data_IF_591977431821
#
_entry.id   IF_591977431821
#
_cell.length_a   1.000
_cell.length_b   1.000
_cell.length_c   1.000
_cell.angle_alpha   90.00
_cell.angle_beta   90.00
_cell.angle_gamma   90.00
#
_symmetry.space_group_name_H-M   'P 1'
#
loop_
_entity.id
_entity.type
_entity.pdbx_description
1 polymer ?
#
# COMPACT_ATOMS: atom_id res chain seq x y z
N UNK A 1 -38.63 -9.51 -27.72
CA UNK A 1 -37.50 -9.88 -26.35
C UNK A 1 -36.61 -8.85 -26.18
N UNK A 2 -36.71 -7.66 -25.64
CA UNK A 2 -35.40 -6.88 -25.61
C UNK A 2 -34.39 -7.80 -24.81
N UNK A 3 -33.28 -8.05 -25.47
CA UNK A 3 -31.61 -8.62 -25.10
C UNK A 3 -31.05 -8.04 -24.30
N UNK A 4 -31.57 -8.37 -23.17
CA UNK A 4 -30.47 -7.86 -22.26
C UNK A 4 -28.84 -7.21 -22.86
N UNK A 5 -28.33 -6.02 -22.61
CA UNK A 5 -27.17 -6.05 -22.93
C UNK A 5 -25.85 -7.16 -21.95
N UNK A 6 -25.28 -7.42 -22.87
CA UNK A 6 -24.17 -8.51 -22.41
C UNK A 6 -23.55 -7.32 -21.62
N UNK A 7 -22.70 -8.06 -20.27
CA UNK A 7 -21.90 -7.31 -19.65
C UNK A 7 -20.83 -7.40 -19.98
N UNK A 8 -20.28 -5.98 -19.94
CA UNK A 8 -18.51 -5.72 -20.47
C UNK A 8 -17.94 -6.78 -19.75
N UNK A 9 -16.85 -7.63 -20.48
CA UNK A 9 -15.76 -8.09 -19.99
C UNK A 9 -14.93 -7.54 -19.40
N UNK A 10 -14.47 -7.26 -18.80
CA UNK A 10 -13.56 -6.77 -17.15
C UNK A 10 -12.22 -7.22 -17.11
N UNK A 11 -11.05 -7.39 -17.63
CA UNK A 11 -10.31 -7.70 -17.15
C UNK A 11 -9.26 -6.64 -15.75
N UNK A 12 -9.02 -7.33 -14.80
CA UNK A 12 -8.25 -6.72 -13.98
C UNK A 12 -6.93 -8.14 -13.58
N UNK A 13 -5.47 -6.68 -13.83
CA UNK A 13 -4.35 -7.27 -14.15
C UNK A 13 -3.27 -7.28 -12.67
N UNK A 14 -3.32 -8.16 -12.59
CA UNK A 14 -2.46 -8.36 -10.50
C UNK A 14 -3.16 -8.50 -9.75
N UNK A 15 -3.42 -9.31 -9.07
CA UNK A 15 -4.27 -9.81 -8.05
C UNK A 15 -3.37 -9.48 -6.88
N UNK A 16 -2.59 -8.28 -6.59
CA UNK A 16 -2.19 -7.81 -4.62
C UNK A 16 -3.12 -7.37 -4.29
N UNK A 17 -3.15 -6.49 -3.69
CA UNK A 17 -4.43 -6.29 -3.00
C UNK A 17 -5.27 -4.71 -3.50
N UNK A 18 -4.32 -4.37 -4.42
CA UNK A 18 -5.14 -3.43 -5.33
C UNK A 18 -5.65 -3.98 -6.15
N UNK A 19 -5.42 -4.96 -7.24
CA UNK A 19 -5.95 -5.61 -7.83
C UNK A 19 -7.53 -6.47 -7.54
N UNK A 20 -7.11 -7.21 -6.21
CA UNK A 20 -8.38 -8.26 -5.40
C UNK A 20 -9.16 -7.15 -4.72
N UNK A 21 -9.15 -5.87 -4.57
CA UNK A 21 -10.13 -4.86 -4.21
C UNK A 21 -10.62 -4.09 -5.33
N UNK A 22 -10.30 -3.92 -6.41
CA UNK A 22 -10.85 -3.66 -7.15
C UNK A 22 -11.97 -4.92 -7.98
N UNK A 23 -10.94 -6.30 -7.69
CA UNK A 23 -12.17 -7.26 -8.48
C UNK A 23 -13.45 -7.23 -7.26
N UNK A 24 -13.26 -7.01 -5.65
CA UNK A 24 -14.23 -7.02 -4.91
C UNK A 24 -15.10 -6.19 -5.10
N UNK A 25 -14.97 -4.41 -5.27
CA UNK A 25 -15.51 -3.34 -5.45
C UNK A 25 -16.74 -3.44 -6.81
N UNK A 26 -15.56 -3.87 -7.89
CA UNK A 26 -16.99 -4.56 -8.75
C UNK A 26 -17.92 -5.36 -8.67
N UNK A 27 -17.23 -6.96 -7.89
CA UNK A 27 -18.35 -7.80 -7.59
C UNK A 27 -19.92 -7.37 -6.82
N UNK A 28 -19.31 -6.16 -5.80
CA UNK A 28 -20.33 -5.36 -4.51
C UNK A 28 -20.99 -4.55 -5.64
N UNK A 29 -20.85 -4.68 -6.97
CA UNK A 29 -21.87 -3.54 -7.69
C UNK A 29 -22.57 -4.85 -8.53
N UNK A 30 -22.42 -6.06 -8.78
CA UNK A 30 -22.98 -7.01 -9.22
C UNK A 30 -22.34 -7.22 -10.78
N UNK A 31 -20.84 -6.76 -10.70
CA UNK A 31 -20.14 -6.83 -12.15
C UNK A 31 -19.18 -8.12 -12.20
N UNK A 32 -19.13 -8.79 -13.34
CA UNK A 32 -18.31 -9.79 -13.12
C UNK A 32 -17.01 -9.55 -13.71
N UNK A 33 -15.82 -9.87 -13.17
CA UNK A 33 -13.93 -9.52 -13.89
C UNK A 33 -13.53 -10.75 -13.61
N UNK A 34 -12.60 -10.63 -14.52
CA UNK A 34 -11.42 -12.25 -15.33
C UNK A 34 -10.36 -10.98 -13.62
N UNK A 35 -9.70 -12.05 -13.28
CA UNK A 35 -8.96 -11.39 -12.34
C UNK A 35 -7.79 -12.17 -12.60
N UNK A 36 -6.48 -11.92 -13.17
CA UNK A 36 -5.27 -12.25 -13.29
C UNK A 36 -4.01 -11.93 -12.64
N UNK A 37 -3.60 -13.26 -12.38
CA UNK A 37 -2.45 -13.34 -11.47
C UNK A 37 -1.12 -14.25 -12.05
N UNK A 38 0.16 -13.61 -12.13
CA UNK A 38 1.90 -14.33 -12.20
C UNK A 38 1.80 -15.20 -11.68
N UNK A 39 1.65 -14.96 -10.26
CA UNK A 39 1.95 -15.92 -8.80
C UNK A 39 0.82 -17.54 -8.94
N UNK A 40 1.34 -17.95 -8.28
CA UNK A 40 0.20 -19.30 -7.70
C UNK A 40 -0.78 -19.10 -7.12
N UNK A 41 -1.14 -18.11 -6.67
CA UNK A 41 -1.79 -17.45 -5.81
C UNK A 41 -1.55 -15.88 -5.39
N UNK A 42 -3.07 -15.30 -5.50
CA UNK A 42 -2.90 -14.26 -5.08
C UNK A 42 -2.09 -13.59 -4.02
N UNK A 43 -2.19 -12.04 -3.56
CA UNK A 43 -1.20 -11.49 -3.00
C UNK A 43 -0.42 -11.97 -1.90
N UNK A 44 0.96 -12.69 -2.58
CA UNK A 44 2.26 -13.43 -2.65
C UNK A 44 2.91 -12.13 -2.25
N UNK A 45 3.25 -10.99 -3.20
CA UNK A 45 3.70 -10.63 -3.60
C UNK A 45 4.30 -9.65 -2.75
N UNK A 46 4.53 -7.86 -2.91
CA UNK A 46 4.88 -7.01 -2.21
C UNK A 46 3.41 -6.37 -0.94
N UNK A 47 2.26 -6.98 -1.44
CA UNK A 47 1.29 -6.76 -0.56
C UNK A 47 1.22 -7.86 0.62
N UNK A 48 1.96 -8.92 0.68
CA UNK A 48 2.52 -9.94 2.00
C UNK A 48 3.92 -9.09 2.78
N UNK A 49 4.80 -8.61 1.90
CA UNK A 49 6.39 -8.26 1.46
C UNK A 49 6.19 -6.52 2.36
N UNK A 50 5.50 -6.06 3.50
CA UNK A 50 5.65 -4.81 3.77
C UNK A 50 5.57 -4.71 5.39
N UNK A 51 5.31 -3.84 5.83
CA UNK A 51 5.41 -3.42 7.47
C UNK A 51 3.45 -3.60 7.67
N UNK A 52 3.00 -3.25 6.49
CA UNK A 52 1.48 -3.15 6.86
C UNK A 52 0.73 -1.72 7.33
N UNK A 53 1.71 -1.02 7.51
CA UNK A 53 1.41 0.51 7.89
C UNK A 53 0.37 1.44 7.09
N UNK A 54 -0.54 1.45 8.22
CA UNK A 54 -1.61 2.71 7.04
C UNK A 54 -1.22 3.63 7.50
N UNK A 55 -0.42 4.03 6.52
CA UNK A 55 -0.40 5.42 6.73
C UNK A 55 -1.00 6.81 6.70
N UNK A 56 -1.17 7.51 7.88
CA UNK A 56 -1.88 8.63 7.88
C UNK A 56 -1.40 10.14 7.32
N UNK A 57 0.51 10.27 7.41
CA UNK A 57 0.97 11.08 6.08
C UNK A 57 2.29 11.26 6.52
N UNK A 58 2.66 10.67 8.22
CA UNK A 58 3.92 11.23 8.73
C UNK A 58 5.37 11.18 7.91
N UNK A 59 5.59 10.30 7.66
CA UNK A 59 6.95 9.56 6.67
C UNK A 59 7.12 10.70 5.62
N UNK A 60 6.06 11.22 5.17
CA UNK A 60 5.41 12.27 4.16
C UNK A 60 5.82 13.92 4.05
N UNK A 61 6.66 13.98 5.26
CA UNK A 61 6.72 15.33 5.97
C UNK A 61 7.72 16.09 5.05
N UNK A 62 8.67 16.06 4.36
CA UNK A 62 9.41 16.55 3.10
C UNK A 62 8.32 16.93 2.02
N UNK A 63 6.94 16.64 1.74
CA UNK A 63 5.85 16.41 0.61
C UNK A 63 5.93 18.61 0.53
N UNK A 64 6.42 19.28 0.16
CA UNK A 64 5.85 20.41 -0.27
C UNK A 64 4.53 21.12 -0.28
N UNK A 65 3.39 20.11 -0.59
CA UNK A 65 2.11 20.32 -0.58
C UNK A 65 0.96 19.43 0.40
N UNK A 66 -0.01 19.70 0.08
CA UNK A 66 -1.10 19.28 1.00
C UNK A 66 -1.74 17.68 0.07
N UNK A 67 -1.57 18.24 -0.64
CA UNK A 67 -2.30 16.91 -1.51
C UNK A 67 -1.93 15.15 -1.14
N UNK A 68 0.02 15.31 -0.64
CA UNK A 68 0.11 13.69 -0.36
C UNK A 68 -0.50 13.89 0.98
N UNK A 69 -0.75 14.71 1.96
CA UNK A 69 -1.55 14.91 3.15
C UNK A 69 -2.66 14.11 3.02
N UNK A 70 -3.81 14.85 1.85
CA UNK A 70 -4.58 14.39 1.86
C UNK A 70 -5.06 12.93 1.11
N UNK A 71 -4.15 12.35 0.42
CA UNK A 71 -3.83 11.18 -0.39
C UNK A 71 -3.88 10.58 0.78
N UNK A 72 -2.87 10.35 1.87
CA UNK A 72 -2.68 9.52 2.53
C UNK A 72 -3.90 9.75 3.52
N UNK A 73 -4.55 10.72 3.97
CA UNK A 73 -5.24 10.64 4.97
C UNK A 73 -7.35 10.02 4.63
N UNK A 74 -7.15 10.47 3.39
CA UNK A 74 -8.51 9.75 3.13
C UNK A 74 -8.53 7.69 2.20
N UNK A 75 -7.14 7.88 2.13
CA UNK A 75 -6.66 6.40 1.88
C UNK A 75 -6.71 5.70 3.11
N UNK A 76 -6.23 6.46 4.36
CA UNK A 76 -6.28 5.74 5.56
C UNK A 76 -7.47 5.44 6.54
N UNK A 77 -8.36 6.44 6.17
CA UNK A 77 -10.03 7.11 6.93
C UNK A 77 -10.97 6.01 6.53
N UNK A 78 -10.64 5.63 5.22
CA UNK A 78 -11.68 5.07 3.83
C UNK A 78 -11.03 3.37 3.92
N UNK A 79 -9.85 3.00 4.35
CA UNK A 79 -9.49 1.61 4.28
C UNK A 79 -9.88 0.62 4.85
N UNK A 80 -10.39 0.68 6.38
CA UNK A 80 -11.61 -0.46 7.13
C UNK A 80 -12.73 -0.44 6.17
N UNK A 81 -13.23 0.42 6.50
CA UNK A 81 -14.69 0.81 5.78
C UNK A 81 -14.85 0.04 4.44
N UNK A 82 -14.19 0.09 3.62
CA UNK A 82 -13.72 -0.26 2.00
C UNK A 82 -13.77 -2.23 2.17
N UNK A 83 -12.82 -2.61 2.70
CA UNK A 83 -12.55 -3.99 3.32
C UNK A 83 -13.61 -4.45 4.08
N UNK A 84 -14.58 -3.70 4.74
CA UNK A 84 -15.14 -4.35 5.48
C UNK A 84 -16.93 -4.35 5.05
N UNK A 85 -16.91 -3.43 4.18
CA UNK A 85 -17.97 -3.63 3.18
C UNK A 85 -17.83 -5.08 1.78
N UNK A 86 -16.67 -5.05 1.63
CA UNK A 86 -16.41 -5.77 0.58
C UNK A 86 -16.04 -7.18 1.19
N UNK A 87 -15.33 -7.58 2.25
CA UNK A 87 -15.14 -8.80 3.20
C UNK A 87 -16.13 -9.21 3.63
N UNK A 88 -16.66 -8.30 4.55
CA UNK A 88 -17.60 -8.44 5.76
C UNK A 88 -16.74 -7.68 7.15
N UNK A 89 -17.24 -8.07 7.69
CA UNK A 89 -16.50 -7.10 9.16
C UNK A 89 -15.37 -7.91 9.49
N UNK A 90 -13.89 -7.12 9.53
CA UNK A 90 -12.67 -7.54 9.71
C UNK A 90 -12.22 -7.04 11.32
N UNK A 91 -11.55 -8.21 12.31
CA UNK A 91 -11.02 -7.99 13.43
C UNK A 91 -9.67 -7.16 13.64
N UNK A 92 -9.82 -5.51 13.28
CA UNK A 92 -9.17 -4.78 13.22
C UNK A 92 -8.04 -4.52 14.36
N UNK A 93 -9.16 -4.35 15.56
CA UNK A 93 -8.11 -4.46 16.97
C UNK A 93 -7.18 -5.33 17.07
N UNK A 94 -7.85 -6.98 16.74
CA UNK A 94 -6.68 -7.77 16.75
C UNK A 94 -5.59 -8.44 16.18
N UNK A 95 -5.70 -7.34 14.98
CA UNK A 95 -4.51 -7.18 13.75
C UNK A 95 -3.82 -6.14 13.64
N UNK A 96 -3.77 -4.81 14.18
CA UNK A 96 -3.39 -3.94 14.21
C UNK A 96 -2.24 -4.13 15.74
N UNK A 97 -1.05 -3.37 15.24
CA UNK A 97 0.01 -2.99 15.79
C UNK A 97 -0.49 -2.07 17.10
N UNK A 98 0.23 -1.90 18.02
CA UNK A 98 0.59 -0.33 19.23
C UNK A 98 0.52 0.75 18.37
N UNK A 99 0.00 1.74 18.80
CA UNK A 99 0.58 3.05 17.92
C UNK A 99 2.07 3.17 17.88
N UNK A 100 2.63 3.43 16.79
CA UNK A 100 4.04 4.29 16.20
C UNK A 100 4.64 5.17 17.33
N UNK A 101 5.57 5.20 17.31
CA UNK A 101 6.32 6.66 17.76
C UNK A 101 7.78 6.90 16.50
N UNK A 102 7.20 8.28 16.14
CA UNK A 102 8.44 8.63 14.71
C UNK A 102 9.73 9.35 15.66
N UNK A 103 10.66 8.24 15.45
CA UNK A 103 11.74 8.39 16.14
C UNK A 103 12.43 9.26 15.05
N UNK A 104 13.05 10.51 15.63
CA UNK A 104 14.21 11.25 15.04
C UNK A 104 15.45 10.74 14.92
N UNK A 105 16.37 10.19 13.50
CA UNK A 105 17.38 10.14 13.48
C UNK A 105 18.61 11.58 13.86
N UNK A 106 20.07 11.13 14.48
CA UNK A 106 21.03 11.94 14.30
C UNK A 106 20.99 12.35 12.95
N UNK A 107 20.99 11.29 11.71
CA UNK A 107 21.14 12.21 10.29
C UNK A 107 20.10 12.27 9.62
N UNK A 108 18.72 12.71 10.46
CA UNK A 108 17.49 12.74 9.60
C UNK A 108 17.52 13.84 8.66
N UNK A 109 17.17 14.04 7.35
CA UNK A 109 16.82 14.93 6.71
C UNK A 109 15.96 16.20 6.92
N UNK A 110 15.20 16.08 8.25
CA UNK A 110 14.47 17.08 8.95
C UNK A 110 14.90 17.22 10.28
N UNK A 111 15.00 18.21 11.05
CA UNK A 111 15.12 18.64 12.44
C UNK A 111 13.75 18.53 13.18
N UNK A 112 13.62 17.86 14.34
CA UNK A 112 12.55 17.73 15.59
C UNK A 112 11.33 18.84 15.37
N UNK A 113 11.93 20.02 15.02
CA UNK A 113 11.24 21.36 15.12
C UNK A 113 10.54 21.16 13.72
N UNK A 114 11.45 20.93 12.66
CA UNK A 114 10.88 20.95 11.54
C UNK A 114 9.53 19.75 10.92
N UNK A 115 9.81 18.67 11.49
CA UNK A 115 8.83 17.51 11.55
C UNK A 115 7.59 17.90 11.89
N UNK A 116 8.04 18.35 13.57
CA UNK A 116 6.53 18.72 14.12
C UNK A 116 5.76 19.83 13.85
N UNK A 117 6.19 21.06 13.09
CA UNK A 117 5.68 22.14 12.09
C UNK A 117 5.20 20.77 10.37
N UNK A 118 5.54 20.33 9.96
CA UNK A 118 4.78 19.22 9.42
C UNK A 118 4.04 18.28 9.72
N UNK A 119 4.10 17.98 11.12
CA UNK A 119 2.80 17.03 11.51
C UNK A 119 1.40 18.06 12.27
N UNK A 120 1.62 19.75 12.52
CA UNK A 120 0.56 20.45 12.40
C UNK A 120 0.08 20.39 11.20
N UNK A 121 0.86 20.93 9.88
CA UNK A 121 -0.21 20.96 8.34
C UNK A 121 -1.01 19.39 7.99
N UNK A 122 -0.37 18.72 8.97
CA UNK A 122 -1.15 16.95 8.90
C UNK A 122 -2.49 17.38 9.52
N UNK A 123 -2.24 17.84 10.81
CA UNK A 123 -3.94 18.17 11.51
C UNK A 123 -4.55 19.32 11.02
N UNK A 124 -4.42 19.90 10.26
CA UNK A 124 -4.69 21.25 9.43
C UNK A 124 -5.34 20.44 8.20
N UNK A 125 -4.97 19.38 7.52
CA UNK A 125 -5.48 18.81 6.23
C UNK A 125 -6.51 17.73 6.98
N UNK A 126 -6.12 17.24 8.22
CA UNK A 126 -7.03 16.05 8.83
C UNK A 126 -8.18 17.01 9.09
N UNK A 127 -8.24 18.54 9.86
CA UNK A 127 -9.43 19.13 9.90
C UNK A 127 -10.63 19.17 8.83
N UNK A 128 -10.11 19.83 7.97
CA UNK A 128 -10.31 20.07 6.83
C UNK A 128 -11.34 19.01 6.37
N UNK A 129 -10.72 18.04 5.96
CA UNK A 129 -11.00 16.57 5.45
C UNK A 129 -12.44 16.17 6.70
N UNK A 130 -12.35 16.34 7.68
CA UNK A 130 -13.31 15.95 8.76
C UNK A 130 -14.44 17.19 8.97
N UNK A 131 -14.45 18.18 8.07
CA UNK A 131 -15.19 18.80 7.59
C UNK A 131 -16.63 18.45 7.00
N UNK A 132 -16.04 17.54 6.17
CA UNK A 132 -16.91 16.76 5.05
C UNK A 132 -17.53 15.47 5.69
N UNK A 133 -17.45 15.27 7.38
CA UNK A 133 -17.66 13.96 8.26
C UNK A 133 -16.88 13.25 9.64
N UNK A 134 -17.21 13.11 10.13
CA UNK A 134 -16.29 12.66 11.08
C UNK A 134 -15.16 11.18 10.40
N UNK A 135 -14.19 11.28 11.03
CA UNK A 135 -12.70 10.12 10.62
C UNK A 135 -12.68 9.55 11.29
N UNK A 136 -12.96 8.23 10.49
CA UNK A 136 -12.38 6.84 11.12
C UNK A 136 -11.39 6.57 10.72
N UNK A 137 -10.66 5.74 11.96
CA UNK A 137 -9.00 4.92 11.67
C UNK A 137 -9.01 3.56 11.90
N UNK A 138 -9.18 2.52 11.10
CA UNK A 138 -9.40 1.37 11.61
C UNK A 138 -10.32 0.83 12.92
N UNK A 139 -11.79 1.57 11.87
CA UNK A 139 -12.37 1.10 13.04
C UNK A 139 -12.96 1.83 13.98
N UNK A 140 -12.24 3.14 14.56
CA UNK A 140 -12.32 3.92 14.92
C UNK A 140 -11.99 5.26 15.15
N UNK A 141 -13.15 6.31 15.75
CA UNK A 141 -12.77 7.50 15.65
C UNK A 141 -11.54 8.15 15.44
N UNK A 142 -11.25 8.78 14.57
CA UNK A 142 -9.61 9.34 14.24
C UNK A 142 -9.88 11.17 14.88
N UNK A 143 -9.50 11.38 16.35
CA UNK A 143 -10.20 13.04 17.01
C UNK A 143 -8.72 13.10 16.97
N UNK A 144 -7.13 12.97 16.84
CA UNK A 144 -5.80 13.40 17.01
C UNK A 144 -4.74 12.60 16.68
N UNK A 145 -4.21 13.09 15.31
CA UNK A 145 -2.83 12.36 14.74
C UNK A 145 -1.58 12.60 15.59
N UNK A 146 -1.41 12.79 16.56
CA UNK A 146 0.49 13.31 17.03
C UNK A 146 0.16 13.50 18.15
N UNK A 147 0.95 13.63 18.87
CA UNK A 147 1.45 14.70 20.32
C UNK A 147 3.23 14.59 20.68
N UNK A 148 3.60 15.66 21.34
CA UNK A 148 4.22 15.27 22.24
C UNK A 148 4.78 14.40 23.37
N UNK A 149 5.79 13.58 23.23
CA UNK A 149 6.44 12.49 24.47
C UNK A 149 5.87 12.88 25.83
N UNK A 150 5.10 12.07 26.20
CA UNK A 150 4.67 12.12 27.88
C UNK A 150 5.81 11.58 28.88
N UNK A 151 5.68 11.67 29.92
CA UNK A 151 7.01 11.41 30.81
C UNK A 151 6.67 9.74 30.85
N UNK A 152 5.49 9.15 30.82
CA UNK A 152 5.28 7.88 30.89
C UNK A 152 5.52 7.00 29.39
N UNK A 153 5.55 7.90 28.53
CA UNK A 153 6.42 7.32 27.58
C UNK A 153 8.00 7.10 27.11
N UNK A 154 8.63 7.15 28.29
CA UNK A 154 9.70 7.08 28.37
C UNK A 154 10.33 5.54 27.97
N UNK A 155 9.28 4.79 27.75
CA UNK A 155 9.74 3.13 27.15
C UNK A 155 10.60 2.96 26.37
N UNK A 156 10.75 3.32 25.19
CA UNK A 156 11.63 3.23 24.89
C UNK A 156 13.00 3.37 24.98
N UNK A 157 13.60 1.70 25.40
CA UNK A 157 14.45 0.78 25.83
C UNK A 157 15.36 0.79 24.73
N UNK A 158 16.10 2.30 24.45
CA UNK A 158 17.42 2.49 23.57
C UNK A 158 18.48 2.68 24.10
N UNK A 159 19.36 2.59 23.60
CA UNK A 159 21.05 2.41 24.02
C UNK A 159 21.38 4.02 24.21
N UNK A 160 20.51 4.84 22.94
CA UNK A 160 20.61 6.69 23.04
C UNK A 160 19.34 7.01 23.44
N UNK A 161 19.14 8.30 23.77
CA UNK A 161 18.22 9.25 23.38
C UNK A 161 18.22 10.17 22.41
N UNK A 162 17.10 9.88 22.03
CA UNK A 162 17.04 10.28 20.78
C UNK A 162 15.14 11.12 21.17
N UNK A 163 14.69 12.39 20.15
CA UNK A 163 13.61 12.44 19.79
C UNK A 163 12.97 11.93 19.53
N UNK A 164 11.59 12.02 19.56
CA UNK A 164 10.43 10.81 18.77
C UNK A 164 8.92 11.67 19.28
N UNK A 165 8.08 11.75 18.57
CA UNK A 165 6.71 11.76 18.53
C UNK A 165 5.70 10.25 18.68
N UNK A 166 4.92 10.99 19.65
CA UNK A 166 3.95 9.95 19.61
C UNK A 166 2.76 9.94 18.64
N UNK A 167 2.40 8.99 17.94
CA UNK A 167 1.56 9.06 16.81
C UNK A 167 0.40 7.93 17.48
N UNK A 168 -0.95 8.30 16.42
CA UNK A 168 -1.84 7.39 16.10
C UNK A 168 -1.96 6.18 14.95
N UNK A 169 -0.51 6.84 14.04
CA UNK A 169 -0.48 5.45 13.25
C UNK A 169 -0.12 3.99 13.50
N UNK A 170 -0.51 2.88 13.22
CA UNK A 170 -0.85 1.56 13.16
C UNK A 170 -0.49 0.71 11.91
N UNK A 171 0.18 -0.32 11.86
CA UNK A 171 0.56 -1.17 10.85
C UNK A 171 -0.71 -2.20 11.30
N UNK A 172 -1.29 -2.84 10.43
CA UNK A 172 -1.90 -4.14 10.00
C UNK A 172 -1.14 -5.78 9.48
N UNK A 173 -0.98 -6.80 10.57
CA UNK A 173 -0.43 -7.48 10.11
C UNK A 173 -1.01 -8.25 8.72
N UNK A 174 -0.20 -7.99 7.56
CA UNK A 174 -0.24 -8.35 6.19
C UNK A 174 -0.55 -9.55 5.94
N UNK A 175 0.08 -10.80 6.70
CA UNK A 175 -0.44 -12.18 6.87
C UNK A 175 -1.78 -12.62 7.35
N UNK A 176 -2.40 -11.81 7.99
CA UNK A 176 -3.68 -12.05 8.17
C UNK A 176 -4.75 -11.26 7.56
N UNK A 177 -4.58 -10.23 7.04
CA UNK A 177 -4.94 -9.07 5.84
C UNK A 177 -4.92 -10.16 4.67
N UNK A 178 -4.09 -10.05 3.83
CA UNK A 178 -4.01 -10.59 2.63
C UNK A 178 -4.54 -12.52 2.88
N UNK A 179 -4.38 -13.10 4.06
CA UNK A 179 -5.21 -14.11 4.23
C UNK A 179 -6.87 -14.00 3.93
N UNK A 180 -7.36 -12.82 4.80
CA UNK A 180 -8.84 -12.76 4.75
C UNK A 180 -9.20 -12.27 3.21
N UNK A 181 -8.05 -11.26 2.59
CA UNK A 181 -8.94 -10.99 1.53
C UNK A 181 -8.63 -12.09 0.17
N UNK A 182 -8.03 -12.95 0.30
CA UNK A 182 -7.07 -13.63 -0.61
C UNK A 182 -8.72 -15.26 -0.21
N UNK A 183 -8.93 -15.21 0.88
CA UNK A 183 -10.39 -16.02 0.98
C UNK A 183 -11.43 -15.59 0.63
N UNK A 184 -11.53 -14.61 0.34
CA UNK A 184 -13.13 -13.31 -0.14
C UNK A 184 -12.76 -13.34 -1.69
N UNK A 185 -11.94 -13.45 -1.98
CA UNK A 185 -11.46 -13.34 -3.48
C UNK A 185 -11.74 -14.54 -4.27
N UNK A 186 -11.44 -15.59 -3.34
CA UNK A 186 -11.74 -17.08 -4.00
C UNK A 186 -13.26 -17.48 -3.78
N UNK A 187 -14.06 -16.70 -2.85
CA UNK A 187 -15.00 -16.93 -2.92
C UNK A 187 -16.16 -16.69 -3.23
N UNK A 188 -15.63 -15.40 -4.25
CA UNK A 188 -16.43 -14.50 -4.80
C UNK A 188 -16.82 -15.27 -5.86
N UNK A 189 -18.17 -15.79 -5.99
CA UNK A 189 -18.46 -16.22 -7.77
C UNK A 189 -18.87 -15.07 -8.92
N UNK A 190 -18.45 -13.78 -8.46
CA UNK A 190 -18.26 -13.01 -9.80
C UNK A 190 -17.19 -12.68 -9.68
N UNK A 191 -15.94 -13.21 -9.25
CA UNK A 191 -14.85 -13.03 -9.99
C UNK A 191 -13.69 -14.42 -10.30
N UNK A 192 -13.51 -14.98 -11.35
CA UNK A 192 -13.03 -15.18 -12.33
C UNK A 192 -11.66 -15.08 -12.04
N UNK A 193 -10.67 -15.41 -10.85
CA UNK A 193 -9.70 -15.75 -10.66
C UNK A 193 -8.38 -17.06 -11.54
N UNK A 194 -7.54 -16.46 -11.93
CA UNK A 194 -7.16 -16.93 -12.78
C UNK A 194 -4.85 -17.02 -12.36
N UNK A 195 -5.10 -17.52 -11.39
CA UNK A 195 -3.18 -17.76 -11.04
C UNK A 195 -2.58 -18.18 -12.11
N UNK A 196 -1.10 -17.84 -11.65
CA UNK A 196 -0.38 -19.05 -12.43
C UNK A 196 0.14 -18.06 -14.02
N UNK A 197 -0.80 -17.02 -14.02
CA UNK A 197 -1.10 -16.65 -15.57
C UNK A 197 -0.59 -14.91 -15.82
N UNK A 198 0.47 -15.34 -16.35
CA UNK A 198 1.66 -13.75 -16.71
C UNK A 198 0.67 -13.11 -17.88
N UNK A 199 0.34 -11.85 -18.21
CA UNK A 199 -0.14 -11.08 -18.70
C UNK A 199 1.50 -10.18 -19.85
N UNK A 200 1.33 -10.82 -20.43
CA UNK A 200 2.77 -10.94 -21.71
C UNK A 200 2.57 -9.67 -22.34
N UNK A 201 1.50 -9.50 -23.37
CA UNK A 201 1.25 -7.74 -24.16
C UNK A 201 -0.05 -8.21 -23.89
N UNK A 202 -0.23 -6.25 -24.52
CA UNK A 202 -1.60 -6.11 -24.47
C UNK A 202 -2.00 -5.14 -26.43
N UNK A 203 -3.03 -5.68 -26.93
CA UNK A 203 -3.05 -4.77 -28.12
C UNK A 203 -4.40 -4.07 -27.86
N UNK A 204 -4.57 -2.85 -27.86
CA UNK A 204 -5.66 -2.11 -27.80
C UNK A 204 -6.03 -2.46 -29.83
N UNK A 205 -7.91 -2.89 -29.92
CA UNK A 205 -8.31 -3.31 -31.17
C UNK A 205 -9.44 -2.38 -31.49
N UNK A 206 -9.63 -1.22 -31.65
CA UNK A 206 -10.78 -0.78 -31.15
C UNK A 206 -11.27 -0.16 -30.45
N UNK A 207 -12.85 -0.86 -29.88
CA UNK A 207 -13.10 -0.91 -28.57
C UNK A 207 -12.96 -1.95 -27.84
N UNK A 208 -11.41 -2.78 -27.67
CA UNK A 208 -11.81 -4.12 -26.88
C UNK A 208 -10.01 -3.95 -26.99
N UNK A 209 -10.08 -4.74 -25.94
CA UNK A 209 -7.97 -5.24 -25.77
C UNK A 209 -8.33 -6.87 -26.08
N UNK A 210 -6.87 -7.04 -26.54
CA UNK A 210 -6.64 -8.35 -26.63
C UNK A 210 -4.92 -8.24 -25.90
N UNK A 211 -5.45 -9.64 -24.70
CA UNK A 211 -4.45 -9.61 -24.12
C UNK A 211 -3.33 -11.03 -24.24
N UNK A 212 -1.91 -11.27 -24.40
CA UNK A 212 -1.47 -12.33 -24.64
C UNK A 212 -0.93 -12.57 -23.82
N UNK A 213 -1.44 -14.34 -23.62
CA UNK A 213 -0.59 -14.83 -22.34
C UNK A 213 -0.59 -16.18 -22.82
N UNK A 214 0.38 -16.92 -21.66
CA UNK A 214 0.96 -18.39 -22.41
C UNK A 214 -0.15 -19.29 -22.47
N UNK A 215 -1.62 -19.11 -21.67
CA UNK A 215 -2.51 -20.40 -21.67
C UNK A 215 -3.76 -19.61 -23.25
N UNK A 216 -3.27 -18.72 -23.98
CA UNK A 216 -3.70 -18.29 -25.27
C UNK A 216 -3.78 -16.59 -24.87
N UNK A 217 -4.85 -16.50 -26.44
CA UNK A 217 -5.10 -14.83 -25.91
C UNK A 217 -7.01 -14.86 -25.31
N UNK A 218 -6.74 -13.30 -24.45
CA UNK A 218 -7.85 -12.94 -24.09
C UNK A 218 -8.39 -11.94 -24.70
N UNK A 219 -9.63 -11.58 -24.63
CA UNK A 219 -10.19 -10.25 -24.79
C UNK A 219 -11.37 -9.88 -24.06
N UNK A 220 -10.92 -8.67 -23.99
CA UNK A 220 -11.50 -7.49 -22.81
C UNK A 220 -12.49 -6.31 -23.63
N UNK A 221 -13.47 -5.86 -23.16
CA UNK A 221 -13.91 -4.65 -23.32
C UNK A 221 -13.58 -3.17 -22.66
N UNK A 222 -13.17 -3.98 -20.98
CA UNK A 222 -12.25 -2.68 -20.24
C UNK A 222 -11.47 -3.60 -19.67
N UNK A 223 -9.91 -3.02 -19.30
CA UNK A 223 -8.74 -3.45 -18.54
C UNK A 223 -8.68 -2.68 -17.43
N UNK A 224 -8.27 -3.24 -16.32
CA UNK A 224 -7.43 -1.91 -14.88
C UNK A 224 -6.47 -2.77 -14.51
N UNK A 225 -5.03 -1.94 -15.16
CA UNK A 225 -4.42 -2.56 -14.84
C UNK A 225 -3.18 -2.27 -13.58
N UNK A 226 -3.46 -3.02 -12.38
CA UNK A 226 -2.75 -3.37 -11.26
C UNK A 226 -1.73 -4.15 -10.93
N UNK A 227 -0.95 -4.04 -11.76
CA UNK A 227 0.99 -4.54 -12.11
C UNK A 227 1.82 -4.32 -11.42
N UNK A 228 1.71 -3.30 -10.51
CA UNK A 228 2.72 -2.51 -9.47
C UNK A 228 4.22 -2.18 -10.87
N UNK A 229 5.24 -2.44 -10.32
CA UNK A 229 6.10 -3.31 -10.91
C UNK A 229 6.06 -2.95 -12.99
N UNK A 230 4.88 -3.58 -13.59
CA UNK A 230 5.29 -4.19 -14.16
C UNK A 230 4.36 -2.80 -15.49
N UNK A 231 3.12 -2.14 -14.58
CA UNK A 231 2.48 -1.17 -14.66
C UNK A 231 2.49 -0.25 -15.98
N UNK A 232 3.63 0.34 -16.12
CA UNK A 232 4.09 0.93 -17.13
C UNK A 232 3.96 0.11 -18.40
N UNK A 233 5.21 -0.87 -18.07
CA UNK A 233 5.40 -1.53 -19.48
C UNK A 233 3.99 -1.77 -19.84
N UNK A 234 2.87 -2.45 -19.46
CA UNK A 234 1.51 -3.02 -19.86
C UNK A 234 0.85 -1.49 -20.36
N UNK A 235 0.68 -0.42 -19.91
CA UNK A 235 -0.03 0.73 -20.02
C UNK A 235 0.71 1.15 -21.64
N UNK A 236 2.19 1.27 -21.47
CA UNK A 236 2.62 1.48 -23.02
C UNK A 236 1.96 0.87 -23.79
N UNK A 237 1.76 -0.51 -23.93
CA UNK A 237 0.74 -1.40 -25.07
C UNK A 237 -0.56 -0.89 -25.31
N UNK A 238 -0.95 -0.80 -24.03
CA UNK A 238 -2.30 -0.46 -23.79
C UNK A 238 -3.08 0.79 -23.85
N UNK A 239 -1.97 2.11 -23.74
CA UNK A 239 -3.00 2.89 -23.42
C UNK A 239 -1.54 3.78 -23.27
N UNK A 240 -0.91 4.52 -24.66
CA UNK A 240 0.12 4.58 -25.06
C UNK A 240 0.10 6.55 -24.16
N UNK A 241 -1.16 6.66 -24.40
CA UNK A 241 -0.66 8.11 -24.10
C UNK A 241 -1.29 8.53 -22.16
N UNK A 242 -1.16 7.12 -21.28
CA UNK A 242 -0.55 7.53 -20.27
C UNK A 242 0.87 7.61 -20.08
N UNK A 243 1.15 8.97 -20.30
CA UNK A 243 2.56 8.73 -19.61
C UNK A 243 2.94 9.59 -18.12
N UNK A 244 3.96 8.00 -17.76
CA UNK A 244 3.83 8.10 -16.09
C UNK A 244 5.67 8.51 -15.61
N UNK A 245 5.98 9.31 -16.90
CA UNK A 245 7.15 9.85 -16.51
C UNK A 245 8.41 8.74 -16.32
N UNK A 246 9.49 8.88 -15.60
CA UNK A 246 10.81 8.01 -15.30
C UNK A 246 10.25 7.78 -13.95
N UNK A 247 10.29 5.99 -13.55
CA UNK A 247 10.19 5.45 -12.65
C UNK A 247 11.57 5.19 -11.79
N UNK A 248 11.51 4.82 -10.46
CA UNK A 248 12.38 4.32 -10.09
C UNK A 248 12.29 2.96 -9.10
N UNK A 249 12.82 2.05 -8.56
CA UNK A 249 12.60 1.03 -8.45
C UNK A 249 13.82 0.03 -7.31
N UNK A 250 13.06 0.15 -6.24
CA UNK A 250 13.55 -0.50 -5.17
C UNK A 250 13.52 -1.92 -4.75
N UNK A 251 14.09 -3.01 -4.39
CA UNK A 251 13.54 -4.23 -3.74
C UNK A 251 14.62 -3.85 -2.34
N UNK A 252 14.01 -4.02 -1.29
CA UNK A 252 13.87 -4.07 0.14
C UNK A 252 13.21 -5.27 0.49
N UNK A 253 14.10 -5.76 1.87
CA UNK A 253 13.60 -6.64 2.22
C UNK A 253 13.03 -6.53 3.54
N UNK A 254 11.59 -6.97 4.19
CA UNK A 254 11.56 -6.93 5.15
C UNK A 254 12.25 -8.32 6.07
N UNK A 255 12.24 -8.20 7.09
CA UNK A 255 12.82 -9.31 8.21
C UNK A 255 11.79 -9.81 9.24
N UNK A 256 11.37 -11.11 9.64
CA UNK A 256 10.50 -11.14 10.64
C UNK A 256 11.26 -11.68 11.79
N UNK A 257 11.68 -11.50 12.99
CA UNK A 257 12.29 -12.03 13.98
C UNK A 257 11.55 -12.84 15.07
N UNK A 258 11.96 -13.34 15.54
CA UNK A 258 11.34 -13.46 17.17
C UNK A 258 12.36 -13.03 18.14
N UNK A 259 11.94 -12.57 19.37
CA UNK A 259 13.01 -12.22 20.58
C UNK A 259 12.75 -13.51 21.26
N UNK A 260 14.08 -13.39 22.10
CA UNK A 260 14.70 -14.33 22.98
C UNK A 260 13.71 -14.60 24.27
N UNK A 261 13.00 -12.91 24.70
CA UNK A 261 11.69 -13.14 25.53
C UNK A 261 10.72 -12.07 25.27
N UNK A 262 9.83 -12.43 25.60
CA UNK A 262 8.26 -11.30 25.25
C UNK A 262 8.92 -9.50 25.52
N UNK A 263 9.06 -9.46 24.43
CA UNK A 263 9.53 -7.84 24.44
C UNK A 263 8.28 -6.91 24.93
N UNK A 264 8.29 -5.64 25.40
CA UNK A 264 7.78 -4.91 25.58
C UNK A 264 8.42 -3.62 24.78
N UNK A 265 8.79 -3.93 23.28
CA UNK A 265 8.80 -3.15 22.50
C UNK A 265 7.63 -2.30 21.42
N UNK A 266 7.89 -1.08 21.63
CA UNK A 266 6.69 -0.22 21.18
C UNK A 266 7.26 -0.44 19.52
N UNK A 267 5.91 -0.12 18.45
CA UNK A 267 6.84 0.20 16.88
C UNK A 267 7.04 1.66 16.89
N UNK A 268 8.11 1.52 15.92
CA UNK A 268 8.71 2.83 15.83
C UNK A 268 9.05 2.54 14.64
N UNK A 269 9.05 4.53 14.16
CA UNK A 269 9.60 4.10 12.56
C UNK A 269 10.25 5.76 12.91
N UNK A 270 11.80 5.12 12.24
CA UNK A 270 12.96 6.07 12.37
C UNK A 270 12.76 7.05 11.32
N UNK A 271 13.15 8.27 11.41
CA UNK A 271 12.62 9.37 10.53
C UNK A 271 13.71 10.69 10.28
N UNK A 272 14.24 11.23 9.61
CA UNK A 272 13.53 11.57 7.79
C UNK A 272 14.58 11.07 7.29
N UNK A 273 14.28 9.77 6.08
CA UNK A 273 15.78 9.31 5.47
C UNK A 273 15.74 7.76 5.30
N UNK A 274 17.45 6.97 4.87
CA UNK A 274 17.59 5.76 5.10
C UNK A 274 17.44 4.95 5.86
N UNK A 275 16.45 5.26 6.97
CA UNK A 275 16.44 3.98 7.90
C UNK A 275 15.14 2.88 8.15
N UNK A 276 14.95 2.86 9.35
CA UNK A 276 13.45 1.55 9.09
C UNK A 276 13.04 1.42 10.38
N UNK A 277 11.99 0.33 10.15
CA UNK A 277 11.03 0.30 11.27
C UNK A 277 11.17 -0.93 12.15
N UNK A 278 10.40 -0.76 13.53
CA UNK A 278 10.19 -1.80 14.06
C UNK A 278 8.85 -2.30 14.48
N UNK A 279 7.99 -3.32 14.23
CA UNK A 279 6.53 -3.46 14.34
C UNK A 279 6.43 -5.00 15.34
N UNK A 280 6.52 -4.61 16.66
CA UNK A 280 5.78 -6.31 17.63
C UNK A 280 4.54 -6.59 16.76
N UNK A 281 4.25 -8.03 16.56
CA UNK A 281 2.77 -8.55 16.81
C UNK A 281 2.10 -9.19 17.51
N UNK A 282 0.87 -9.27 17.55
CA UNK A 282 0.69 -10.39 18.55
C UNK A 282 0.61 -11.51 18.67
N UNK A 283 1.48 -12.25 17.61
CA UNK A 283 1.63 -13.39 17.62
C UNK A 283 3.05 -13.59 18.33
N UNK A 284 3.69 -12.21 18.52
CA UNK A 284 5.44 -12.30 19.10
C UNK A 284 6.39 -11.88 18.68
N UNK A 285 5.85 -12.20 17.01
CA UNK A 285 7.09 -11.95 16.20
C UNK A 285 7.71 -10.34 15.88
N UNK A 286 7.95 -10.02 15.57
CA UNK A 286 8.58 -8.56 15.17
C UNK A 286 8.96 -8.38 13.79
N UNK A 287 8.52 -7.43 13.28
CA UNK A 287 8.90 -7.04 11.48
C UNK A 287 9.76 -5.98 12.28
N UNK A 288 11.47 -5.80 11.69
CA UNK A 288 12.03 -5.00 11.28
C UNK A 288 12.45 -4.79 9.81
N UNK A 289 12.88 -3.76 9.55
CA UNK A 289 13.48 -3.31 8.58
C UNK A 289 14.42 -2.19 8.86
N UNK A 290 15.96 -2.30 7.92
CA UNK A 290 17.02 -1.25 7.88
C UNK A 290 17.46 -0.94 6.47
N UNK A 291 16.63 -0.13 6.62
CA UNK A 291 17.33 0.05 4.83
C UNK A 291 18.65 0.65 4.41
N UNK A 292 19.84 1.00 4.78
CA UNK A 292 20.96 0.77 4.29
C UNK A 292 21.57 -0.39 3.59
N UNK A 293 21.18 -1.43 4.72
CA UNK A 293 21.82 -3.11 4.24
C UNK A 293 20.10 -3.74 3.71
N UNK A 294 19.12 -3.17 4.07
CA UNK A 294 18.10 -4.02 3.37
C UNK A 294 17.09 -3.25 2.08
N UNK A 295 17.85 -2.17 1.36
CA UNK A 295 18.07 -2.46 0.00
C UNK A 295 18.78 -2.99 -0.85
N UNK A 296 18.30 -3.86 -1.73
CA UNK A 296 19.37 -5.00 -2.73
C UNK A 296 19.31 -4.71 -3.74
N UNK A 297 18.33 -3.25 -4.15
CA UNK A 297 18.47 -3.23 -5.79
C UNK A 297 17.61 -1.68 -5.41
N UNK A 298 18.21 -0.82 -6.67
CA UNK A 298 17.92 0.48 -7.07
C UNK A 298 18.55 0.76 -8.53
N UNK A 299 17.08 1.04 -9.02
CA UNK A 299 17.49 1.69 -10.78
C UNK A 299 15.79 2.19 -11.43
N UNK A 300 16.11 2.46 -12.93
CA UNK A 300 15.15 3.20 -13.32
C UNK A 300 13.96 1.77 -14.01
N UNK A 301 14.81 0.63 -14.26
CA UNK A 301 14.42 -0.57 -14.55
C UNK A 301 14.04 -1.61 -13.72
N UNK A 302 12.85 -2.32 -13.75
CA UNK A 302 11.81 -3.35 -12.85
C UNK A 302 13.74 -4.30 -12.13
N UNK A 303 13.46 -4.54 -11.12
CA UNK A 303 14.52 -5.49 -11.03
C UNK A 303 14.66 -6.96 -11.34
N UNK A 304 15.69 -7.52 -12.00
CA UNK A 304 15.79 -8.73 -12.63
C UNK A 304 14.79 -10.00 -11.44
N UNK A 305 14.07 -10.87 -11.96
CA UNK A 305 13.56 -12.19 -11.30
C UNK A 305 14.57 -13.15 -11.76
N UNK A 306 14.52 -14.22 -10.68
CA UNK A 306 13.59 -13.85 -8.99
C UNK A 306 14.34 -12.80 -8.16
N UNK A 307 13.67 -12.34 -7.56
CA UNK A 307 13.94 -11.46 -6.00
C UNK A 307 14.56 -12.76 -5.49
N UNK A 308 14.15 -13.60 -5.20
CA UNK A 308 14.52 -14.72 -3.99
C UNK A 308 15.69 -15.02 -4.14
N UNK A 309 16.39 -14.83 -3.69
CA UNK A 309 18.34 -15.25 -3.16
C UNK A 309 18.25 -15.84 -1.87
N UNK A 310 18.20 -16.81 -1.35
CA UNK A 310 18.50 -17.00 0.09
C UNK A 310 19.86 -16.55 0.84
N UNK A 311 20.76 -16.48 0.15
CA UNK A 311 21.73 -15.86 0.41
C UNK A 311 22.16 -14.53 1.32
N UNK A 312 21.41 -13.74 0.21
CA UNK A 312 21.23 -12.02 0.00
C UNK A 312 20.52 -12.06 1.17
N UNK A 313 19.01 -12.90 1.11
CA UNK A 313 18.07 -12.61 2.48
C UNK A 313 18.61 -12.73 4.01
N UNK A 314 19.39 -14.07 4.05
CA UNK A 314 20.24 -14.46 4.99
C UNK A 314 21.42 -12.91 5.64
N UNK A 315 21.52 -13.01 4.56
CA UNK A 315 23.05 -11.54 4.97
C UNK A 315 22.06 -10.27 5.71
N UNK A 316 21.41 -10.23 4.70
CA UNK A 316 20.50 -9.01 4.74
C UNK A 316 19.80 -8.82 6.20
N UNK A 317 18.97 -10.17 6.53
CA UNK A 317 18.77 -10.30 8.04
C UNK A 317 19.54 -10.17 9.25
N UNK A 318 20.66 -10.52 8.93
CA UNK A 318 21.65 -10.71 10.33
C UNK A 318 22.10 -9.71 10.33
N UNK A 319 22.58 -8.55 9.07
CA UNK A 319 23.42 -7.31 8.92
C UNK A 319 22.37 -6.27 9.83
N UNK A 320 21.03 -6.48 9.63
CA UNK A 320 19.77 -5.59 10.04
C UNK A 320 19.62 -5.45 11.23
N UNK A 321 19.49 -7.25 11.68
CA UNK A 321 19.44 -7.23 13.33
C UNK A 321 20.65 -6.55 13.82
N UNK A 322 21.48 -7.39 13.63
CA UNK A 322 22.52 -6.44 14.64
C UNK A 322 22.74 -5.08 14.52
N UNK A 323 22.26 -4.35 13.57
CA UNK A 323 22.11 -2.81 14.06
C UNK A 323 21.11 -2.31 14.71
N UNK A 324 20.11 -3.14 14.61
CA UNK A 324 19.16 -3.00 15.16
C UNK A 324 18.55 -3.30 16.50
N UNK A 325 19.65 -3.97 16.73
CA UNK A 325 20.00 -4.65 18.09
C UNK A 325 20.80 -4.10 19.26
N UNK A 326 21.50 -3.15 18.14
CA UNK A 326 22.66 -2.18 18.92
C UNK A 326 21.85 -0.80 19.31
N UNK A 327 20.75 -0.28 18.49
CA UNK A 327 20.05 0.53 19.25
C UNK A 327 19.03 -0.03 19.86
N UNK A 328 18.10 -0.86 19.61
CA UNK A 328 17.34 -1.51 20.79
C UNK A 328 17.99 -3.06 21.48
N UNK A 329 18.15 -2.56 22.76
CA UNK A 329 18.92 -3.81 23.41
C UNK A 329 17.89 -5.26 23.20
N UNK A 330 16.48 -4.77 23.51
CA UNK A 330 15.48 -5.91 23.46
C UNK A 330 15.40 -6.61 22.31
N UNK A 331 15.90 -6.36 21.07
CA UNK A 331 16.36 -7.50 20.23
C UNK A 331 17.50 -8.11 19.87
N UNK A 332 18.67 -8.15 21.25
CA UNK A 332 19.72 -9.17 21.07
C UNK A 332 19.17 -10.59 21.18
N UNK A 333 20.08 -11.34 20.13
CA UNK A 333 19.79 -12.84 20.89
C UNK A 333 18.61 -13.33 20.20
N UNK A 334 17.68 -12.35 19.08
CA UNK A 334 16.41 -12.52 18.32
C UNK A 334 16.71 -13.70 17.04
N UNK A 335 15.71 -14.51 16.99
CA UNK A 335 15.95 -15.60 15.71
C UNK A 335 15.31 -15.19 14.81
N UNK A 336 16.16 -15.01 13.56
CA UNK A 336 15.41 -14.50 12.25
C UNK A 336 14.53 -15.50 11.75
N UNK A 337 13.37 -15.45 11.61
CA UNK A 337 11.71 -16.08 11.28
C UNK A 337 12.35 -16.30 9.51
N UNK A 338 12.48 -15.16 9.12
CA UNK A 338 12.79 -15.08 7.61
C UNK A 338 12.67 -13.31 7.01
N UNK A 339 13.44 -13.49 5.77
CA UNK A 339 13.54 -11.94 5.23
C UNK A 339 13.03 -12.44 3.71
N UNK A 340 12.35 -11.56 3.28
CA UNK A 340 11.78 -11.77 1.97
C UNK A 340 11.43 -9.89 1.26
N UNK A 341 12.45 -10.22 0.20
CA UNK A 341 12.08 -8.96 -0.56
C UNK A 341 10.79 -8.60 -1.11
N UNK A 342 10.67 -7.34 -1.03
CA UNK A 342 9.42 -6.34 -1.58
C UNK A 342 9.90 -5.51 -2.74
N UNK A 343 9.26 -5.16 -3.92
CA UNK A 343 9.28 -4.23 -4.92
C UNK A 343 8.79 -2.49 -4.23
N UNK A 344 9.77 -1.81 -4.30
CA UNK A 344 8.79 -0.27 -3.66
C UNK A 344 9.50 0.38 -5.08
N UNK A 345 8.19 1.18 -5.79
CA UNK A 345 8.26 2.28 -7.21
C UNK A 345 7.96 3.29 -6.47
N UNK A 346 8.52 4.16 -6.95
CA UNK A 346 8.63 6.02 -7.02
C UNK A 346 8.30 6.31 -8.06
N UNK A 347 8.01 7.46 -8.34
CA UNK A 347 8.52 9.02 -9.70
C UNK A 347 9.75 9.31 -9.28
N UNK A 348 10.62 9.47 -10.88
CA UNK A 348 12.15 9.61 -10.68
C UNK A 348 12.76 8.76 -10.68
N UNK A 349 14.13 9.40 -10.35
CA UNK A 349 15.39 8.59 -10.55
C UNK A 349 15.94 8.47 -9.47
N UNK A 350 15.97 9.41 -7.53
CA UNK A 350 16.46 9.46 -6.76
C UNK A 350 15.89 9.06 -5.42
N UNK A 351 16.59 8.21 -4.66
CA UNK A 351 16.49 7.55 -3.66
C UNK A 351 16.04 8.52 -2.51
N UNK A 352 15.16 7.81 -1.53
CA UNK A 352 15.15 8.27 -0.03
C UNK A 352 16.10 9.05 0.74
N UNK A 353 17.36 9.27 0.36
CA UNK A 353 18.27 10.20 1.16
C UNK A 353 18.35 11.46 0.37
N UNK A 354 17.41 11.46 -0.39
CA UNK A 354 17.65 12.84 -1.15
C UNK A 354 16.05 13.85 -1.09
N UNK A 355 16.51 14.80 -0.43
CA UNK A 355 15.43 15.33 -0.18
C UNK A 355 13.95 15.41 -1.42
N UNK A 356 14.70 15.71 -2.51
CA UNK A 356 13.87 16.40 -3.49
C UNK A 356 13.27 15.03 -4.13
N UNK A 357 13.43 13.38 -3.56
CA UNK A 357 13.06 12.40 -4.05
C UNK A 357 11.26 12.02 -4.19
N UNK A 358 11.11 11.32 -5.43
CA UNK A 358 9.59 11.14 -5.87
C UNK A 358 8.97 10.15 -4.66
N UNK A 359 10.15 9.47 -3.47
CA UNK A 359 9.55 8.77 -2.76
C UNK A 359 8.89 9.55 -1.46
N UNK A 360 9.17 10.84 -1.01
CA UNK A 360 8.78 11.96 -0.03
C UNK A 360 7.32 12.36 -1.21
N UNK A 361 7.10 11.71 -1.78
CA UNK A 361 5.98 13.04 -2.58
C UNK A 361 4.28 11.60 -2.83
N UNK A 362 3.17 11.89 -2.38
CA UNK A 362 2.18 10.93 -3.55
C UNK A 362 0.83 11.82 -3.74
N UNK A 363 1.38 13.34 -4.28
CA UNK A 363 0.62 13.64 -4.85
C UNK A 363 -0.38 13.50 -5.99
N UNK A 364 1.13 12.69 -7.18
CA UNK A 364 0.75 12.13 -8.73
C UNK A 364 0.21 10.71 -8.38
N UNK A 365 0.27 10.06 -7.37
CA UNK A 365 -0.44 8.65 -7.25
C UNK A 365 -2.16 8.58 -6.98
N UNK A 366 -2.24 7.89 -7.78
CA UNK A 366 -3.66 7.08 -8.04
C UNK A 366 -4.19 6.68 -9.27
N UNK A 367 -5.38 6.44 -9.38
CA UNK A 367 -6.52 5.86 -11.04
C UNK A 367 -6.19 7.00 -12.08
N UNK A 368 -5.15 6.64 -13.15
CA UNK A 368 -5.46 7.06 -14.33
C UNK A 368 -6.41 6.44 -15.64
N UNK A 369 -7.04 7.12 -16.64
CA UNK A 369 -7.41 6.13 -17.41
C UNK A 369 -7.58 6.90 -18.75
N UNK A 370 -7.33 6.26 -19.64
CA UNK A 370 -7.26 6.23 -21.39
C UNK A 370 -8.67 5.20 -22.42
N UNK A 371 -9.58 5.69 -22.04
CA UNK A 371 -10.94 5.47 -22.91
C UNK A 371 -11.64 4.35 -21.81
N UNK A 372 -11.58 2.68 -21.98
CA UNK A 372 -11.54 1.64 -21.14
C UNK A 372 -10.58 1.07 -20.93
N UNK A 373 -9.51 1.71 -20.26
CA UNK A 373 -7.78 1.08 -19.90
C UNK A 373 -8.26 2.04 -18.44
N UNK A 374 -7.95 1.26 -17.56
CA UNK A 374 -7.74 2.00 -16.26
C UNK A 374 -6.28 1.34 -16.00
N UNK A 375 -5.56 2.34 -15.23
CA UNK A 375 -4.09 2.31 -14.21
C UNK A 375 -3.97 2.63 -13.28
N UNK A 376 -3.76 1.93 -12.21
CA UNK A 376 -3.55 2.62 -10.45
C UNK A 376 -2.07 2.54 -10.14
N UNK A 377 -1.37 3.55 -10.00
CA UNK A 377 -0.23 4.04 -9.26
C UNK A 377 -0.69 3.87 -7.64
N UNK A 378 -0.77 2.87 -7.16
CA UNK A 378 -1.24 2.64 -5.87
C UNK A 378 -0.33 3.12 -4.88
N UNK A 379 0.79 3.56 -5.15
CA UNK A 379 1.74 3.93 -3.88
C UNK A 379 2.45 3.58 -2.87
N UNK A 380 0.78 3.34 -1.95
CA UNK A 380 1.31 2.37 -0.50
C UNK A 380 -0.03 1.66 -0.80
N UNK A 381 -0.06 0.75 0.56
CA UNK A 381 -0.74 -0.21 1.06
C UNK A 381 -2.24 0.22 1.37
N UNK A 382 -2.28 1.52 2.24
CA UNK A 382 -2.97 2.33 2.60
C UNK A 382 -4.00 2.99 1.50
N UNK A 383 -3.59 3.13 0.55
CA UNK A 383 -4.61 3.06 -0.69
C UNK A 383 -5.62 2.57 -1.25
N UNK A 384 -5.09 1.23 -1.29
CA UNK A 384 -5.29 0.34 -2.36
C UNK A 384 -7.18 0.31 -2.52
N UNK A 385 -7.41 0.09 -1.51
CA UNK A 385 -9.31 0.11 -1.56
C UNK A 385 -10.50 1.50 -1.57
N UNK A 386 -9.32 2.14 -1.61
CA UNK A 386 -9.92 3.89 -1.69
C UNK A 386 -9.35 3.74 -3.18
N UNK A 387 -8.34 3.71 -4.39
CA UNK A 387 -8.17 3.52 -5.69
C UNK A 387 -9.45 3.06 -6.18
N UNK A 388 -9.12 1.20 -5.37
CA UNK A 388 -10.38 0.25 -5.98
C UNK A 388 -12.02 1.07 -6.08
N UNK A 389 -12.05 1.79 -5.03
CA UNK A 389 -13.56 2.43 -5.15
C UNK A 389 -13.89 3.36 -6.22
N UNK A 390 -12.92 4.11 -6.31
CA UNK A 390 -12.91 4.98 -7.30
C UNK A 390 -12.97 4.50 -9.17
N UNK A 391 -12.30 3.36 -9.25
CA UNK A 391 -12.05 2.63 -10.30
C UNK A 391 -13.77 1.79 -10.42
N UNK A 392 -13.93 1.61 -9.23
CA UNK A 392 -15.22 0.47 -9.56
C UNK A 392 -16.51 1.61 -9.63
N UNK A 393 -16.37 2.76 -9.64
CA UNK A 393 -17.37 3.90 -9.59
C UNK A 393 -17.27 4.21 -11.40
N UNK A 394 -16.07 4.68 -11.37
CA UNK A 394 -15.66 4.90 -13.10
C UNK A 394 -16.01 4.15 -13.82
N UNK A 395 -16.09 2.38 -13.91
CA UNK A 395 -16.53 1.64 -14.61
C UNK A 395 -18.27 1.41 -14.61
N UNK A 396 -18.31 1.46 -13.52
CA UNK A 396 -20.09 1.61 -13.92
C UNK A 396 -20.75 2.73 -14.20
N UNK A 397 -20.10 3.66 -14.42
CA UNK A 397 -20.45 4.94 -15.21
C UNK A 397 -20.28 4.64 -16.56
N UNK A 398 -19.10 4.87 -17.07
CA UNK A 398 -18.97 4.19 -18.23
C UNK A 398 -19.71 3.07 -18.51
N UNK A 399 -19.99 2.41 -18.43
CA UNK A 399 -21.09 1.36 -18.62
C UNK A 399 -22.52 1.38 -18.72
N UNK A 400 -22.49 2.23 -17.98
CA UNK A 400 -24.07 2.71 -17.37
C UNK A 400 -24.66 1.49 -16.49
N UNK A 401 -23.75 0.80 -15.61
CA UNK A 401 -24.53 -0.35 -15.49
C UNK A 401 -25.17 0.63 -14.12
N UNK A 402 -26.44 0.02 -14.09
CA UNK A 402 -27.19 0.02 -13.08
C UNK A 402 -27.04 -0.82 -11.58
N UNK A 403 -26.89 -0.05 -10.60
CA UNK A 403 -26.31 -0.97 -9.19
C UNK A 403 -27.71 -1.00 -8.75
N UNK A 404 -27.88 -2.05 -8.19
CA UNK A 404 -29.35 -2.09 -7.21
C UNK A 404 -28.28 -1.24 -5.70
N UNK A 405 -28.94 -0.80 -5.25
CA UNK A 405 -28.85 0.04 -3.93
C UNK A 405 -28.34 -1.15 -2.83
N UNK A 406 -27.62 -1.49 -2.70
CA UNK A 406 -26.89 -2.38 -1.53
C UNK A 406 -25.66 -1.51 -1.39
N UNK A 407 -25.83 -0.19 -0.42
CA UNK A 407 -24.73 0.22 0.65
C UNK A 407 -24.88 1.32 1.32
N UNK A 408 -25.30 1.27 2.62
CA UNK A 408 -25.20 2.86 3.41
C UNK A 408 -24.18 3.55 2.99
N UNK A 409 -23.83 4.45 2.74
CA UNK A 409 -23.03 4.87 1.90
C UNK A 409 -22.19 5.48 3.47
N UNK A 410 -20.75 5.41 3.28
CA UNK A 410 -19.60 5.63 3.84
C UNK A 410 -19.38 6.77 2.61
N UNK A 411 -19.97 8.12 3.22
CA UNK A 411 -19.71 9.22 2.77
C UNK A 411 -18.49 9.40 1.96
N UNK A 412 -18.40 9.69 0.41
CA UNK A 412 -17.36 9.82 -0.16
C UNK A 412 -17.18 11.50 0.17
N UNK A 413 -16.22 12.04 0.76
CA UNK A 413 -15.42 13.16 -0.24
C UNK A 413 -15.47 13.09 -1.24
N UNK A 414 -16.39 14.33 -1.97
CA UNK A 414 -16.48 14.20 -3.65
C UNK A 414 -16.11 14.69 -4.22
N UNK A 415 -16.28 14.56 -5.82
CA UNK A 415 -15.15 14.06 -6.64
C UNK A 415 -14.71 15.58 -6.56
N UNK A 416 -12.56 15.14 -7.29
CA UNK A 416 -11.67 16.04 -7.32
C UNK A 416 -12.59 17.17 -8.62
N UNK A 417 -12.69 18.39 -8.67
CA UNK A 417 -13.07 18.92 -9.64
C UNK A 417 -11.89 18.97 -10.97
N UNK A 418 -12.52 18.51 -11.65
CA UNK A 418 -11.31 18.38 -13.05
C UNK A 418 -10.98 20.00 -13.63
N UNK A 419 -10.84 20.92 -13.03
CA UNK A 419 -10.06 21.94 -13.16
C UNK A 419 -9.26 22.03 -14.72
N UNK A 420 -9.74 23.08 -15.84
CA UNK A 420 -9.25 23.40 -16.36
C UNK A 420 -8.00 23.71 -16.62
#
# INVERSE_FOLDING_TARGET
>A
MTMTPSQPTIIVIGAGLQGSSVALALAARGIRSVLLERQPQPLLATSLRNEGKIHLGFVYALSSGTKTAETMLRGATSFAGYLDAWCGPLPWRRWQSAPFRYLVMPDSLLSADQLAAAYCRLDETAARIAADGPLEYLGQPLTQLWGEPTPASARLRMTRSLPWFETVERSIDPRLLTTAVRKRVEAEPLIDLRCGLEVQAVRACGTCFQLTTRAGPLTADAVVNCAWEQRQRLDRMGAETLDEGELSYRVKHQILIRPRRASSLLPVTMVQGPFGDIVPWPDGNIYISWYPTGRTYFGTTPPPDPLDNPTVARRVAEESLAVMADLFPDLQGATIVSSLPGIIVARGDSDVDRPDSGLHDRAAIGVQSAGCWWTIETGKLTTAPWFAEQVAQQITHVFGIRTAHHHAAVAPGGPLATGD
#
